data_IF_972550014546
#
_entry.id   IF_972550014546
#
_cell.length_a   1.000
_cell.length_b   1.000
_cell.length_c   1.000
_cell.angle_alpha   90.00
_cell.angle_beta   90.00
_cell.angle_gamma   90.00
#
_symmetry.space_group_name_H-M   'P 1'
#
loop_
_entity.id
_entity.type
_entity.pdbx_description
1 polymer ?
#
# COMPACT_ATOMS: atom_id res chain seq x y z
N UNK A 1 52.77 21.21 64.03
CA UNK A 1 53.14 19.60 63.75
C UNK A 1 51.69 19.26 62.62
N UNK A 2 51.11 19.11 63.43
CA UNK A 2 49.60 18.43 62.76
C UNK A 2 48.74 18.66 61.58
N UNK A 3 49.09 20.35 61.91
CA UNK A 3 48.82 21.48 60.68
C UNK A 3 49.23 20.85 59.19
N UNK A 4 50.98 20.91 59.33
CA UNK A 4 51.96 20.26 58.72
C UNK A 4 51.47 19.05 58.19
N UNK A 5 51.46 17.78 59.13
CA UNK A 5 50.75 16.88 58.11
C UNK A 5 49.53 16.28 57.52
N UNK A 6 48.80 17.55 58.24
CA UNK A 6 47.33 17.77 57.63
C UNK A 6 47.26 18.11 56.37
N UNK A 7 48.30 19.49 55.97
CA UNK A 7 48.35 19.99 54.98
C UNK A 7 48.75 19.05 53.93
N UNK A 8 49.80 18.52 54.27
CA UNK A 8 50.55 17.13 53.02
C UNK A 8 49.51 16.02 52.41
N UNK A 9 48.98 15.58 53.78
CA UNK A 9 47.64 14.33 53.50
C UNK A 9 46.95 15.33 52.45
N UNK A 10 46.65 16.23 53.01
CA UNK A 10 45.09 17.27 51.98
C UNK A 10 46.10 17.32 50.56
N UNK A 11 47.35 17.66 50.52
CA UNK A 11 47.86 17.51 48.88
C UNK A 11 48.00 16.13 48.13
N UNK A 12 48.70 15.22 48.86
CA UNK A 12 48.20 13.95 48.57
C UNK A 12 46.78 13.65 48.08
N UNK A 13 45.59 13.91 48.89
CA UNK A 13 44.27 13.40 48.48
C UNK A 13 43.96 14.68 47.10
N UNK A 14 44.42 15.65 47.36
CA UNK A 14 44.27 16.25 45.56
C UNK A 14 45.20 15.73 44.49
N UNK A 15 45.97 15.07 44.56
CA UNK A 15 46.55 14.83 43.76
C UNK A 15 46.05 13.02 43.35
N UNK A 16 46.00 12.36 44.15
CA UNK A 16 45.37 11.19 43.69
C UNK A 16 43.89 11.64 42.73
N UNK A 17 43.07 12.56 43.85
CA UNK A 17 41.53 12.80 43.09
C UNK A 17 41.93 13.43 41.62
N UNK A 18 42.79 14.11 41.19
CA UNK A 18 43.28 14.68 39.96
C UNK A 18 43.34 13.25 39.40
N UNK A 19 44.04 12.50 39.57
CA UNK A 19 44.39 11.18 39.12
C UNK A 19 43.72 10.07 38.93
N UNK A 20 42.75 10.44 39.94
CA UNK A 20 41.29 8.98 39.64
C UNK A 20 40.02 9.76 38.57
N UNK A 21 40.30 11.09 38.64
CA UNK A 21 39.61 11.97 36.97
C UNK A 21 40.19 11.46 35.85
N UNK A 22 41.60 11.73 35.80
CA UNK A 22 42.12 11.54 34.85
C UNK A 22 41.99 9.83 34.23
N UNK A 23 42.48 8.91 35.28
CA UNK A 23 41.70 7.33 35.37
C UNK A 23 40.52 7.34 34.72
N UNK A 24 39.42 7.76 35.22
CA UNK A 24 38.15 7.83 34.79
C UNK A 24 38.04 8.02 33.55
N UNK A 25 38.33 9.30 33.02
CA UNK A 25 38.18 9.60 31.41
C UNK A 25 39.34 8.87 30.73
N UNK A 26 40.00 8.14 30.69
CA UNK A 26 40.86 7.15 30.23
C UNK A 26 39.71 5.43 30.32
N UNK A 27 39.54 5.09 30.82
CA UNK A 27 37.83 3.95 30.93
C UNK A 27 36.97 4.76 30.24
N UNK A 28 36.55 5.47 30.33
CA UNK A 28 35.81 5.91 29.26
C UNK A 28 35.89 5.79 27.67
N UNK A 29 37.02 6.21 27.74
CA UNK A 29 37.60 6.36 26.58
C UNK A 29 38.42 5.15 26.11
N UNK A 30 38.74 4.51 27.03
CA UNK A 30 38.75 2.42 26.52
C UNK A 30 37.45 2.08 25.77
N UNK A 31 36.30 2.30 26.92
CA UNK A 31 34.75 1.32 26.39
C UNK A 31 34.43 1.94 24.93
N UNK A 32 34.71 3.63 24.34
CA UNK A 32 34.15 3.91 23.47
C UNK A 32 34.99 3.12 22.27
N UNK A 33 36.58 3.09 22.66
CA UNK A 33 37.34 2.69 21.21
C UNK A 33 36.88 1.13 21.15
N UNK A 34 36.84 0.55 22.40
CA UNK A 34 35.80 -0.96 22.24
C UNK A 34 34.90 -0.78 21.34
N UNK A 35 33.97 -0.54 21.66
CA UNK A 35 32.62 -0.12 20.78
C UNK A 35 32.43 0.01 19.67
N UNK A 36 33.77 0.82 19.36
CA UNK A 36 34.12 1.65 17.89
C UNK A 36 34.69 0.31 17.26
N UNK A 37 35.36 -0.68 17.74
CA UNK A 37 35.65 -1.77 17.25
C UNK A 37 35.12 -2.71 17.01
N UNK A 38 34.20 -2.54 17.63
CA UNK A 38 32.98 -3.95 17.54
C UNK A 38 32.14 -3.13 16.64
N UNK A 39 31.93 -1.68 16.30
CA UNK A 39 30.80 -1.45 15.57
C UNK A 39 31.28 -1.79 14.27
N UNK A 40 32.92 -1.51 14.09
CA UNK A 40 34.01 -1.43 12.70
C UNK A 40 33.58 -3.19 12.23
N UNK A 41 34.21 -3.79 13.60
CA UNK A 41 33.17 -5.71 13.01
C UNK A 41 32.37 -5.66 12.13
N UNK A 42 30.69 -5.44 12.65
CA UNK A 42 29.47 -5.15 12.05
C UNK A 42 29.22 -4.49 11.54
N UNK A 43 29.87 -3.09 10.95
CA UNK A 43 29.95 -2.53 9.53
C UNK A 43 30.36 -3.53 8.83
N UNK A 44 31.86 -4.09 8.65
CA UNK A 44 31.98 -5.22 7.63
C UNK A 44 31.62 -6.11 7.16
N UNK A 45 30.86 -6.91 8.64
CA UNK A 45 30.00 -8.01 8.41
C UNK A 45 28.76 -8.04 7.21
N UNK A 46 28.11 -6.22 7.68
CA UNK A 46 27.33 -6.16 7.06
C UNK A 46 27.59 -5.67 5.47
N UNK A 47 28.86 -4.92 5.05
CA UNK A 47 29.03 -4.48 4.36
C UNK A 47 29.95 -5.64 2.96
N UNK A 48 29.70 -6.76 3.97
CA UNK A 48 29.58 -8.45 3.06
C UNK A 48 28.51 -8.89 2.43
N UNK A 49 27.58 -8.25 3.14
CA UNK A 49 26.19 -9.09 3.13
C UNK A 49 25.14 -7.81 1.79
N UNK A 50 26.07 -6.79 1.84
CA UNK A 50 25.00 -5.46 0.76
C UNK A 50 25.84 -6.24 -0.37
N UNK A 51 25.69 -6.51 -1.46
CA UNK A 51 26.04 -7.08 -2.70
C UNK A 51 25.41 -6.06 -4.08
N UNK A 52 26.50 -5.40 -4.36
CA UNK A 52 26.33 -4.13 -5.31
C UNK A 52 25.46 -4.77 -6.41
N UNK A 53 25.28 -6.05 -6.75
CA UNK A 53 25.09 -6.59 -8.58
C UNK A 53 23.09 -5.95 -7.82
N UNK A 54 22.84 -6.34 -6.48
CA UNK A 54 21.40 -6.36 -5.76
C UNK A 54 20.92 -4.51 -5.57
N UNK A 55 22.29 -3.55 -5.37
CA UNK A 55 22.05 -2.54 -5.32
C UNK A 55 22.19 -1.69 -6.50
N UNK A 56 22.61 -2.18 -7.87
CA UNK A 56 22.83 -2.11 -8.93
C UNK A 56 21.22 -2.20 -9.87
N UNK A 57 20.81 -3.65 -9.29
CA UNK A 57 19.32 -4.71 -9.56
C UNK A 57 18.10 -3.16 -9.27
N UNK A 58 18.37 -3.13 -7.70
CA UNK A 58 17.29 -2.13 -7.10
C UNK A 58 17.17 -0.54 -7.78
N UNK A 59 18.20 -0.02 -8.30
CA UNK A 59 18.24 1.12 -8.78
C UNK A 59 17.68 0.41 -10.41
N UNK A 60 17.72 -0.12 -11.11
CA UNK A 60 17.52 -0.40 -12.44
C UNK A 60 15.61 -0.69 -11.65
N UNK A 61 15.69 -1.62 -10.74
CA UNK A 61 13.79 -1.17 -10.92
C UNK A 61 13.06 0.09 -10.41
N UNK A 62 13.98 1.05 -9.69
CA UNK A 62 14.06 2.36 -9.35
C UNK A 62 13.51 3.18 -10.45
N UNK A 63 14.73 3.24 -11.72
CA UNK A 63 14.54 3.98 -12.68
C UNK A 63 13.19 2.82 -13.74
N UNK A 64 12.99 1.53 -13.53
CA UNK A 64 11.46 1.01 -14.59
C UNK A 64 10.69 1.69 -13.62
N UNK A 65 10.80 1.93 -12.46
CA UNK A 65 9.35 2.53 -11.66
C UNK A 65 8.90 3.83 -11.80
N UNK A 66 10.12 4.31 -11.96
CA UNK A 66 10.22 6.17 -12.48
C UNK A 66 9.29 5.93 -13.75
N UNK A 67 9.97 5.80 -14.71
CA UNK A 67 9.08 4.86 -16.17
C UNK A 67 7.59 4.82 -16.38
N UNK A 68 7.52 4.03 -15.26
CA UNK A 68 6.50 3.59 -15.12
C UNK A 68 4.94 4.79 -14.72
N UNK A 69 5.99 5.36 -13.92
CA UNK A 69 5.04 6.40 -13.33
C UNK A 69 4.96 7.82 -14.10
N UNK A 70 6.05 7.78 -14.95
CA UNK A 70 5.87 9.16 -16.09
C UNK A 70 4.90 8.56 -17.34
N UNK A 71 4.20 7.24 -17.37
CA UNK A 71 3.71 6.17 -18.21
C UNK A 71 2.86 6.72 -18.04
N UNK A 72 1.99 6.27 -16.71
CA UNK A 72 0.86 6.41 -15.63
C UNK A 72 0.45 8.16 -15.98
N UNK A 73 1.35 8.73 -15.86
CA UNK A 73 0.56 10.26 -15.88
C UNK A 73 0.59 10.83 -17.05
N UNK A 74 1.77 10.49 -18.53
CA UNK A 74 1.29 10.61 -19.54
C UNK A 74 -0.42 9.90 -19.93
N UNK A 75 -0.50 8.47 -19.38
CA UNK A 75 -1.63 7.72 -19.71
C UNK A 75 -2.95 8.65 -19.32
N UNK A 76 -2.86 8.82 -18.03
CA UNK A 76 -3.93 9.87 -17.13
C UNK A 76 -3.95 11.82 -17.61
N UNK A 77 -3.09 11.59 -18.49
CA UNK A 77 -2.98 12.95 -19.00
C UNK A 77 -2.76 13.03 -20.40
N UNK A 78 -3.73 11.72 -21.02
CA UNK A 78 -4.47 11.66 -22.32
C UNK A 78 -6.02 11.78 -21.71
N UNK A 79 -6.11 12.78 -21.53
CA UNK A 79 -7.61 13.63 -21.55
C UNK A 79 -7.77 13.65 -22.60
N UNK A 80 -8.98 12.40 -23.50
CA UNK A 80 -9.50 12.87 -24.44
C UNK A 80 -9.71 14.59 -24.31
N UNK A 81 -9.22 14.95 -25.36
CA UNK A 81 -9.58 16.79 -25.13
C UNK A 81 -10.86 16.78 -25.67
N UNK A 82 -11.86 16.68 -25.38
CA UNK A 82 -12.71 17.22 -25.61
C UNK A 82 -12.80 18.27 -26.27
N UNK A 83 -13.13 18.90 -27.38
CA UNK A 83 -12.90 20.12 -28.04
C UNK A 83 -13.54 21.26 -26.86
N UNK A 84 -13.26 22.77 -26.85
CA UNK A 84 -14.00 23.73 -25.98
C UNK A 84 -15.48 23.47 -26.67
N UNK A 85 -16.35 22.66 -26.52
CA UNK A 85 -17.82 22.72 -26.73
C UNK A 85 -18.78 23.68 -26.07
N UNK A 86 -19.67 24.43 -26.58
CA UNK A 86 -20.27 25.39 -26.04
C UNK A 86 -21.42 24.56 -25.21
N UNK A 87 -21.65 24.50 -23.66
CA UNK A 87 -22.52 23.78 -22.84
C UNK A 87 -23.30 24.34 -23.05
N UNK A 88 -23.51 26.01 -23.25
CA UNK A 88 -25.02 26.07 -23.22
C UNK A 88 -25.97 25.78 -24.96
N UNK A 89 -24.95 25.56 -25.79
CA UNK A 89 -25.42 25.07 -26.89
C UNK A 89 -25.96 23.67 -26.84
N UNK A 90 -24.78 22.65 -25.92
CA UNK A 90 -24.94 21.65 -25.87
C UNK A 90 -26.69 21.18 -25.05
N UNK A 91 -26.38 21.81 -23.93
CA UNK A 91 -28.06 21.85 -23.35
C UNK A 91 -29.32 22.37 -23.93
N UNK A 92 -29.09 23.19 -24.74
CA UNK A 92 -30.24 23.89 -25.78
C UNK A 92 -30.10 22.62 -26.79
N UNK A 93 -29.30 21.51 -27.04
CA UNK A 93 -29.72 21.00 -28.31
C UNK A 93 -30.10 19.62 -27.63
N UNK A 94 -29.93 18.64 -26.34
CA UNK A 94 -30.18 17.91 -25.58
C UNK A 94 -31.91 18.26 -24.69
N UNK A 95 -31.90 19.85 -24.28
CA UNK A 95 -33.55 20.19 -23.92
C UNK A 95 -34.37 20.04 -25.20
N UNK A 96 -33.91 20.01 -26.29
CA UNK A 96 -34.60 20.04 -27.78
C UNK A 96 -34.86 18.54 -28.02
N UNK A 97 -33.80 17.55 -27.50
CA UNK A 97 -33.86 15.96 -27.99
C UNK A 97 -34.90 15.69 -26.86
N UNK A 98 -34.76 16.49 -25.28
CA UNK A 98 -36.09 15.94 -24.50
C UNK A 98 -37.76 15.87 -25.10
N UNK A 99 -37.66 17.56 -25.71
CA UNK A 99 -38.85 17.88 -25.77
C UNK A 99 -39.20 16.89 -27.23
N UNK A 100 -38.41 16.70 -27.94
CA UNK A 100 -38.51 15.80 -29.04
C UNK A 100 -38.51 14.03 -28.85
N UNK A 101 -38.21 13.58 -27.51
CA UNK A 101 -39.03 12.75 -27.01
C UNK A 101 -39.86 12.33 -26.51
N UNK A 102 -40.17 13.60 -25.20
CA UNK A 102 -41.82 13.58 -24.65
C UNK A 102 -42.50 14.18 -25.96
N UNK A 103 -42.25 14.74 -27.27
CA UNK A 103 -43.30 14.49 -28.21
C UNK A 103 -43.86 12.89 -28.37
N UNK A 104 -43.08 12.12 -27.61
CA UNK A 104 -42.56 10.75 -28.21
C UNK A 104 -43.28 9.99 -26.80
N UNK A 105 -43.63 10.31 -25.43
CA UNK A 105 -44.26 10.36 -24.64
C UNK A 105 -45.43 9.48 -24.53
N UNK A 106 -45.86 9.84 -25.57
CA UNK A 106 -47.60 9.10 -25.77
C UNK A 106 -47.86 7.93 -26.52
N UNK A 107 -46.66 7.49 -27.09
CA UNK A 107 -46.34 6.08 -27.42
C UNK A 107 -45.47 5.17 -26.85
N UNK A 108 -45.81 5.29 -25.12
CA UNK A 108 -45.10 4.41 -24.71
C UNK A 108 -46.03 2.41 -24.63
N UNK A 109 -45.98 2.26 -26.00
CA UNK A 109 -46.57 1.27 -26.03
C UNK A 109 -45.79 -0.32 -25.26
N UNK A 110 -44.70 0.51 -25.49
CA UNK A 110 -43.25 -0.59 -24.92
C UNK A 110 -43.47 -1.31 -23.63
N UNK A 111 -44.39 -0.53 -22.48
CA UNK A 111 -44.27 -1.13 -21.83
C UNK A 111 -46.04 -1.72 -21.10
N UNK A 112 -46.60 -1.61 -22.32
CA UNK A 112 -47.77 -2.39 -22.02
C UNK A 112 -47.87 -4.01 -22.67
N UNK A 113 -46.62 -4.09 -23.64
CA UNK A 113 -46.18 -5.44 -24.02
C UNK A 113 -45.77 -6.33 -23.06
N UNK A 114 -45.19 -5.42 -21.86
CA UNK A 114 -44.10 -5.93 -20.92
C UNK A 114 -45.49 -6.89 -19.91
N UNK A 115 -46.54 -6.24 -19.94
CA UNK A 115 -47.28 -6.55 -18.71
C UNK A 115 -48.61 -7.90 -19.13
N UNK A 116 -48.35 -7.33 -20.44
CA UNK A 116 -49.19 -8.83 -21.44
C UNK A 116 -49.06 -10.27 -21.24
N UNK A 117 -47.37 -10.38 -21.18
CA UNK A 117 -46.55 -11.46 -20.69
C UNK A 117 -47.65 -12.51 -19.97
N UNK A 118 -46.98 -13.83 -20.25
CA UNK A 118 -48.05 -14.87 -19.29
C UNK A 118 -47.33 -14.94 -18.43
N UNK A 119 -48.08 -15.46 -17.36
CA UNK A 119 -47.25 -15.37 -15.97
C UNK A 119 -46.75 -16.54 -15.43
N UNK A 120 -45.58 -17.11 -14.30
CA UNK A 120 -44.87 -17.75 -14.09
C UNK A 120 -45.95 -19.70 -13.76
N UNK A 121 -45.51 -20.82 -14.78
CA UNK A 121 -46.26 -22.11 -14.03
C UNK A 121 -46.32 -21.92 -12.38
N UNK A 122 -47.69 -22.46 -11.89
CA UNK A 122 -47.80 -22.73 -10.26
C UNK A 122 -47.43 -24.00 -9.63
N UNK A 123 -46.70 -24.72 -10.98
CA UNK A 123 -46.69 -26.32 -10.47
C UNK A 123 -45.29 -26.62 -9.52
N UNK A 124 -45.31 -27.11 -8.56
CA UNK A 124 -43.76 -27.56 -8.68
C UNK A 124 -43.04 -28.62 -9.50
N UNK A 125 -42.01 -28.74 -9.80
CA UNK A 125 -41.20 -29.66 -10.32
C UNK A 125 -40.89 -31.18 -9.68
N UNK A 126 -41.15 -32.13 -10.58
CA UNK A 126 -41.03 -33.95 -9.91
C UNK A 126 -39.73 -33.76 -10.70
N UNK A 127 -39.44 -34.60 -9.28
CA UNK A 127 -37.74 -34.99 -9.01
C UNK A 127 -37.72 -36.21 -10.24
N UNK A 128 -36.24 -36.70 -10.88
CA UNK A 128 -36.45 -37.63 -11.75
C UNK A 128 -34.74 -38.21 -11.49
N UNK A 129 -35.07 -39.36 -11.31
CA UNK A 129 -33.82 -40.17 -10.86
C UNK A 129 -32.89 -40.73 -11.96
N UNK A 130 -31.99 -40.33 -12.20
CA UNK A 130 -30.81 -40.78 -12.91
C UNK A 130 -29.66 -41.68 -12.48
N UNK A 131 -29.06 -42.99 -12.59
CA UNK A 131 -27.91 -43.52 -12.33
C UNK A 131 -27.74 -43.18 -10.76
N UNK A 132 -28.58 -44.00 -10.00
CA UNK A 132 -28.58 -44.11 -8.20
C UNK A 132 -28.61 -42.96 -7.48
N UNK A 133 -28.01 -41.66 -7.97
CA UNK A 133 -27.94 -40.64 -7.26
C UNK A 133 -29.28 -39.35 -7.36
N UNK A 134 -30.38 -38.86 -6.78
CA UNK A 134 -30.84 -37.60 -6.43
C UNK A 134 -30.26 -36.53 -7.13
N UNK A 135 -30.68 -36.43 -8.73
CA UNK A 135 -29.94 -34.90 -9.63
C UNK A 135 -31.12 -34.01 -9.63
N UNK A 136 -31.19 -32.98 -9.72
CA UNK A 136 -32.21 -32.11 -10.28
C UNK A 136 -31.85 -31.46 -11.29
N UNK A 137 -32.47 -30.68 -11.60
CA UNK A 137 -32.86 -30.48 -13.18
C UNK A 137 -31.92 -29.68 -13.73
N UNK A 138 -30.37 -29.55 -13.00
CA UNK A 138 -29.52 -28.65 -13.79
C UNK A 138 -28.54 -29.79 -13.60
N UNK A 139 -28.68 -31.61 -13.70
CA UNK A 139 -27.84 -32.36 -13.49
C UNK A 139 -26.92 -32.41 -12.30
N UNK A 140 -27.22 -31.73 -11.43
CA UNK A 140 -26.27 -31.70 -10.20
C UNK A 140 -26.43 -32.32 -9.07
N UNK A 141 -25.66 -33.65 -8.71
CA UNK A 141 -25.78 -34.37 -7.31
C UNK A 141 -25.93 -33.77 -6.25
N UNK A 142 -27.35 -33.92 -5.17
CA UNK A 142 -28.02 -33.73 -4.13
C UNK A 142 -26.68 -33.73 -3.49
N UNK A 143 -26.20 -33.12 -2.81
CA UNK A 143 -25.31 -33.39 -1.05
C UNK A 143 -26.44 -34.27 -0.37
N UNK A 144 -26.18 -35.30 0.44
CA UNK A 144 -26.91 -35.68 1.39
C UNK A 144 -26.82 -34.59 2.56
N UNK A 145 -27.94 -34.20 2.92
CA UNK A 145 -28.33 -33.57 4.20
C UNK A 145 -27.45 -33.82 5.78
#
# INVERSE_FOLDING_TARGET
MYENQKGQLDQQCFNMDQSNFAIQGMKDNQVTVAAMKEGLKTMQKEYKKMNIDKIEDLQDQMEDMLDMNNEIQEAMSRQYDTPDLDEADLEAELAMLGDELDIGESDTNYLDEALAAPTVPAEKPKTRVAEGLEVDEFGLPKLPA
#
